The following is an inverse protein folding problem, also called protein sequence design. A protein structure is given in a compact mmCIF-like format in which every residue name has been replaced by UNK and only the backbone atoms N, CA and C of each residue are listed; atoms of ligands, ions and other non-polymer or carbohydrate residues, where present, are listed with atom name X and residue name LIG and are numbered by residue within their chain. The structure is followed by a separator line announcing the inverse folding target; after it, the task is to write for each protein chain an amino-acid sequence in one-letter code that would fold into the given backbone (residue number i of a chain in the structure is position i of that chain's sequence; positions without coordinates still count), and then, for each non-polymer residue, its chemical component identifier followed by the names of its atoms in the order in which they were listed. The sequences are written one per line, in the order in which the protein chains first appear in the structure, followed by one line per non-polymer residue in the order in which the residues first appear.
data_IF_751532282842
#
_entry.id   IF_751532282842
#
_cell.length_a   1.000
_cell.length_b   1.000
_cell.length_c   1.000
_cell.angle_alpha   90.00
_cell.angle_beta   90.00
_cell.angle_gamma   90.00
#
_symmetry.space_group_name_H-M   'P 1'
#
loop_
_entity.id
_entity.type
_entity.pdbx_description
1 polymer ?
#
# COMPACT_ATOMS: atom_id res chain seq x y z
N UNK A 1 -1.68 12.32 -11.60
CA UNK A 1 -2.11 11.65 -10.61
C UNK A 1 -2.28 10.67 -10.94
N UNK A 2 -1.53 9.63 -10.93
CA UNK A 2 -1.46 7.69 -11.40
C UNK A 2 -3.24 7.03 -10.72
N UNK A 3 -4.30 7.03 -11.47
CA UNK A 3 -5.44 6.79 -10.59
C UNK A 3 -4.88 5.24 -10.44
N UNK A 4 -5.19 4.89 -8.83
CA UNK A 4 -5.27 2.91 -8.37
C UNK A 4 -6.12 2.56 -8.97
N UNK A 5 -5.11 1.52 -9.53
CA UNK A 5 -6.36 0.71 -10.36
C UNK A 5 -6.59 -0.39 -9.33
N UNK A 6 -7.69 -0.53 -8.33
CA UNK A 6 -8.07 -1.52 -7.83
C UNK A 6 -8.35 -3.08 -8.69
N UNK A 7 -8.20 -3.63 -7.43
CA UNK A 7 -8.55 -5.34 -8.20
C UNK A 7 -9.42 -6.22 -7.56
N UNK A 8 -10.08 -5.68 -6.81
CA UNK A 8 -11.70 -6.17 -6.06
C UNK A 8 -12.27 -5.40 -6.89
N UNK A 9 -13.78 -5.68 -6.15
CA UNK A 9 -15.48 -6.18 -7.34
C UNK A 9 -15.45 -4.17 -7.58
N UNK A 10 -16.38 -4.07 -8.45
CA UNK A 10 -16.72 -2.64 -8.82
C UNK A 10 -16.92 -1.75 -7.57
N UNK A 11 -17.50 -2.48 -6.09
CA UNK A 11 -18.49 -2.36 -4.97
C UNK A 11 -16.86 -1.49 -4.10
N UNK A 12 -15.82 -2.49 -4.26
CA UNK A 12 -15.06 -2.20 -3.15
C UNK A 12 -13.82 -1.19 -3.46
N UNK A 13 -14.32 -0.82 -5.63
CA UNK A 13 -13.42 -0.12 -5.82
C UNK A 13 -13.99 1.41 -5.97
N UNK A 14 -15.10 1.29 -5.70
CA UNK A 14 -15.91 2.80 -5.62
C UNK A 14 -15.95 3.03 -4.37
N UNK A 15 -15.68 2.13 -2.82
CA UNK A 15 -15.27 2.78 -2.14
C UNK A 15 -14.06 3.16 -1.60
N UNK A 16 -12.91 2.40 -2.65
CA UNK A 16 -11.23 2.59 -2.34
C UNK A 16 -10.93 4.09 -3.31
N UNK A 17 -11.46 3.90 -4.35
CA UNK A 17 -11.63 5.76 -4.89
C UNK A 17 -12.15 6.48 -4.12
N UNK A 18 -13.12 6.68 -2.83
CA UNK A 18 -13.60 7.73 -2.50
C UNK A 18 -12.57 7.74 -1.12
N UNK A 19 -12.06 6.74 -0.29
CA UNK A 19 -11.48 6.88 0.56
C UNK A 19 -10.18 7.38 0.09
N UNK A 20 -9.41 7.05 -1.63
CA UNK A 20 -7.94 7.66 -1.88
C UNK A 20 -8.54 9.13 -2.15
N UNK A 21 -9.58 9.81 -2.82
CA UNK A 21 -9.79 10.72 -2.57
C UNK A 21 -9.76 11.71 -1.46
N UNK A 22 -10.43 11.10 -0.44
CA UNK A 22 -10.26 11.45 1.02
C UNK A 22 -8.93 11.77 1.64
N UNK A 23 -8.02 11.49 1.59
CA UNK A 23 -6.56 10.74 1.67
C UNK A 23 -6.05 11.92 0.37
N UNK A 24 -6.10 12.10 -0.46
CA UNK A 24 -5.66 12.86 -1.36
C UNK A 24 -6.04 14.83 -0.80
N UNK A 25 -7.77 14.71 -0.64
CA UNK A 25 -7.66 16.13 0.07
C UNK A 25 -7.14 16.21 1.29
N UNK A 26 -7.50 15.27 2.12
CA UNK A 26 -6.63 15.53 3.96
C UNK A 26 -5.57 14.32 3.46
N UNK A 27 -4.59 14.97 3.64
CA UNK A 27 -3.39 13.74 3.10
C UNK A 27 -2.54 13.56 4.49
N UNK A 28 -2.73 14.36 6.04
CA UNK A 28 -2.05 14.36 6.91
C UNK A 28 -3.33 13.82 7.64
N UNK A 29 -4.58 13.57 7.48
CA UNK A 29 -5.42 12.76 8.30
C UNK A 29 -5.46 11.13 8.23
N UNK A 30 -4.06 10.60 9.87
CA UNK A 30 -3.91 9.51 9.68
C UNK A 30 -5.58 8.28 9.36
N UNK A 31 -6.09 8.83 9.88
CA UNK A 31 -7.44 7.93 10.05
C UNK A 31 -7.81 7.86 9.21
N UNK A 32 -8.09 8.60 7.64
CA UNK A 32 -8.07 8.42 6.24
C UNK A 32 -7.24 7.70 5.48
N UNK A 33 -5.83 7.64 6.46
CA UNK A 33 -4.42 6.38 5.55
C UNK A 33 -5.33 4.90 6.13
N UNK A 34 -5.16 4.80 7.40
CA UNK A 34 -5.66 3.92 7.95
C UNK A 34 -7.17 2.57 7.32
N UNK A 35 -7.73 3.45 7.03
CA UNK A 35 -9.05 2.96 6.37
C UNK A 35 -8.85 2.82 4.97
N UNK A 36 -7.82 3.54 4.01
CA UNK A 36 -7.78 3.51 2.80
C UNK A 36 -6.54 2.10 2.67
N UNK A 37 -5.95 1.69 3.63
CA UNK A 37 -5.20 0.82 3.76
C UNK A 37 -5.98 -0.52 4.01
N UNK A 38 -6.13 -0.76 4.84
CA UNK A 38 -7.58 -1.47 5.57
C UNK A 38 -8.01 -2.68 4.21
N UNK A 39 -9.03 -1.24 3.63
CA UNK A 39 -9.89 -1.59 2.60
C UNK A 39 -8.80 -1.96 1.43
N UNK A 40 -7.86 -1.48 1.11
CA UNK A 40 -6.30 -2.06 0.35
C UNK A 40 -6.33 -3.39 0.31
N UNK A 41 -6.15 -3.57 2.02
CA UNK A 41 -5.68 -5.23 2.13
C UNK A 41 -6.58 -5.86 2.32
N UNK A 42 -7.84 -5.70 2.44
CA UNK A 42 -9.22 -6.34 2.42
C UNK A 42 -9.42 -7.20 0.91
N UNK A 43 -8.94 -6.11 -0.22
CA UNK A 43 -9.06 -6.94 -1.39
C UNK A 43 -8.95 -8.28 -1.73
N UNK A 44 -9.88 -8.74 -2.22
CA UNK A 44 -9.90 -10.49 -2.81
C UNK A 44 -9.67 -11.33 -1.14
N UNK A 45 -10.45 -10.53 -0.17
CA UNK A 45 -10.47 -11.30 1.43
C UNK A 45 -9.01 -11.52 1.78
N UNK A 46 -7.93 -10.49 1.17
CA UNK A 46 -6.67 -10.29 1.77
C UNK A 46 -5.56 -10.66 0.43
N UNK A 47 -5.00 -9.76 -0.11
CA UNK A 47 -3.98 -9.34 -0.39
C UNK A 47 -2.65 -9.97 -0.42
N UNK A 48 -2.47 -11.26 -1.27
CA UNK A 48 -1.27 -12.06 -1.26
C UNK A 48 -0.75 -12.51 -2.59
N UNK A 49 0.49 -13.20 -3.21
CA UNK A 49 1.02 -13.64 -4.16
C UNK A 49 0.01 -14.44 -5.07
N UNK A 50 -1.13 -14.61 -5.16
CA UNK A 50 -2.11 -15.02 -5.85
C UNK A 50 -3.16 -14.00 -6.21
N UNK A 51 -3.36 -12.98 -5.80
CA UNK A 51 -4.19 -11.72 -5.78
C UNK A 51 -3.69 -11.23 -7.00
N UNK A 52 -4.87 -10.61 -8.01
CA UNK A 52 -4.46 -10.14 -8.55
C UNK A 52 -3.64 -8.64 -8.89
N UNK A 53 -2.77 -8.49 -10.17
CA UNK A 53 -1.73 -8.09 -9.67
C UNK A 53 -1.98 -6.38 -9.75
N UNK A 54 -2.97 -6.03 -10.48
CA UNK A 54 -3.52 -4.94 -10.27
C UNK A 54 -4.05 -4.39 -8.50
N UNK A 55 -4.58 -5.17 -7.80
CA UNK A 55 -4.84 -5.39 -6.18
C UNK A 55 -2.99 -5.19 -5.42
N UNK A 56 -2.65 -5.91 -6.27
CA UNK A 56 -0.95 -5.63 -5.59
C UNK A 56 -0.77 -4.93 -5.53
N UNK A 57 -0.48 -3.79 -6.61
CA UNK A 57 -0.08 -2.61 -7.52
C UNK A 57 -0.77 -1.72 -6.87
N UNK A 58 -2.16 -1.99 -6.66
CA UNK A 58 -2.84 -0.67 -6.17
C UNK A 58 -2.57 -0.34 -4.42
N UNK A 59 -2.14 -1.78 -3.72
CA UNK A 59 -1.95 -1.56 -2.42
C UNK A 59 -0.82 -1.02 -1.93
N UNK A 60 0.20 -1.50 -2.81
CA UNK A 60 1.86 -1.14 -3.32
C UNK A 60 1.70 0.49 -2.89
N UNK A 61 0.86 1.01 -3.98
CA UNK A 61 0.60 2.50 -4.23
C UNK A 61 0.58 3.09 -2.98
N UNK A 62 -0.64 2.59 -2.12
CA UNK A 62 -0.81 3.41 -1.15
C UNK A 62 -0.04 3.16 0.40
N UNK A 63 0.53 2.15 0.35
CA UNK A 63 1.51 1.94 1.18
C UNK A 63 2.84 2.93 0.87
N UNK A 64 3.06 2.92 -0.23
CA UNK A 64 4.06 4.03 -0.52
C UNK A 64 4.42 5.69 -0.22
N UNK A 65 2.91 5.80 -0.61
CA UNK A 65 2.40 7.39 -0.73
C UNK A 65 2.11 7.25 0.81
N UNK A 66 1.72 6.32 2.16
CA UNK A 66 1.52 6.56 3.17
C UNK A 66 2.52 6.78 4.20
N UNK A 67 3.59 5.86 3.82
CA UNK A 67 5.00 6.11 4.52
C UNK A 67 5.93 6.93 4.35
N UNK A 68 5.48 7.55 2.65
CA UNK A 68 6.10 8.73 2.52
C UNK A 68 6.04 9.95 3.34
N UNK A 69 4.66 9.94 3.91
CA UNK A 69 3.81 10.83 4.54
C UNK A 69 4.33 10.33 6.41
N UNK A 70 4.31 9.14 6.54
CA UNK A 70 4.51 8.79 8.01
C UNK A 70 5.86 7.95 8.49
N UNK A 71 6.84 8.56 7.98
CA UNK A 71 7.92 7.36 8.13
C UNK A 71 8.39 6.79 9.14
N UNK A 72 7.80 7.84 9.97
CA UNK A 72 8.33 6.94 11.56
C UNK A 72 7.23 5.73 11.98
N UNK A 73 6.91 5.25 10.95
CA UNK A 73 6.08 4.42 11.06
C UNK A 73 6.24 2.69 10.86
N UNK A 74 7.62 2.36 11.77
CA UNK A 74 8.47 1.07 11.30
C UNK A 74 7.40 -0.49 11.60
N UNK A 75 5.94 0.17 11.76
CA UNK A 75 4.63 -1.28 12.37
C UNK A 75 4.76 -1.36 11.12
N UNK A 76 4.00 -0.30 10.08
CA UNK A 76 3.58 -0.75 9.14
C UNK A 76 4.49 -1.23 7.71
N UNK A 77 5.77 -0.24 7.85
CA UNK A 77 7.04 -0.95 7.13
C UNK A 77 7.17 -2.66 7.38
N UNK A 78 7.27 -2.94 8.35
CA UNK A 78 7.37 -4.23 8.67
C UNK A 78 6.33 -5.31 8.11
N UNK A 79 5.19 -4.70 7.79
CA UNK A 79 4.06 -5.21 7.30
C UNK A 79 4.18 -5.17 5.57
N UNK A 80 4.57 -4.05 5.27
CA UNK A 80 4.79 -3.67 3.60
C UNK A 80 5.77 -4.94 3.39
N UNK A 81 7.03 -4.77 4.05
CA UNK A 81 8.06 -5.99 4.05
C UNK A 81 7.71 -7.82 4.06
N UNK A 82 6.81 -7.91 4.93
CA UNK A 82 6.19 -9.05 5.11
C UNK A 82 5.05 -9.55 3.59
N UNK A 83 4.06 -8.12 3.59
CA UNK A 83 3.61 -8.42 2.52
C UNK A 83 4.24 -8.74 1.14
N UNK A 84 5.54 -7.69 0.80
CA UNK A 84 6.29 -8.14 -0.25
C UNK A 84 7.29 -9.20 -0.34
N UNK A 85 7.85 -9.71 0.66
CA UNK A 85 8.38 -11.03 0.78
C UNK A 85 7.30 -12.11 0.28
N UNK A 86 5.88 -11.94 0.81
CA UNK A 86 4.96 -12.72 0.34
C UNK A 86 4.91 -13.02 -1.19
N UNK A 87 4.49 -11.33 -1.44
CA UNK A 87 4.20 -11.75 -2.97
C UNK A 87 5.45 -12.11 -4.03
N UNK A 88 6.24 -11.65 -4.03
CA UNK A 88 7.17 -11.24 -5.15
C UNK A 88 8.33 -12.12 -4.58
N UNK A 89 8.57 -13.20 -3.80
CA UNK A 89 9.80 -14.03 -2.97
C UNK A 89 10.97 -12.89 -3.16
N UNK A 90 12.05 -14.07 -2.33
CA UNK A 90 13.09 -13.60 -1.05
C UNK A 90 13.44 -12.46 -2.04
N UNK A 91 14.13 -12.58 -3.41
CA UNK A 91 15.20 -11.80 -3.97
C UNK A 91 14.94 -10.13 -4.10
N UNK A 92 13.31 -10.24 -4.83
CA UNK A 92 12.80 -8.66 -5.15
C UNK A 92 12.77 -8.08 -3.94
N UNK A 93 11.99 -9.12 -2.60
CA UNK A 93 11.58 -8.28 -1.62
C UNK A 93 13.20 -7.59 -0.73
N UNK A 94 14.01 -8.66 -0.86
CA UNK A 94 15.41 -7.59 -0.28
C UNK A 94 15.52 -6.53 -0.50
N UNK A 95 15.68 -6.22 -2.32
CA UNK A 95 16.24 -5.32 -3.40
C UNK A 95 15.09 -4.09 -2.72
N UNK A 96 13.84 -4.27 -2.88
CA UNK A 96 13.11 -3.19 -2.44
C UNK A 96 13.03 -2.72 -1.27
N UNK A 97 13.43 -3.69 0.10
CA UNK A 97 13.63 -3.26 1.20
C UNK A 97 14.81 -2.24 1.02
N UNK A 98 15.99 -3.21 0.24
CA UNK A 98 17.35 -1.73 0.96
C UNK A 98 17.19 -1.39 0.57
N UNK A 99 16.72 -0.72 -0.85
CA UNK A 99 16.61 0.70 -1.66
C UNK A 99 15.44 1.72 -1.07
N UNK A 100 14.29 1.31 -0.17
CA UNK A 100 13.93 2.28 0.47
C UNK A 100 14.55 2.49 1.78
N UNK A 101 15.12 1.51 2.29
CA UNK A 101 16.06 1.83 3.93
C UNK A 101 17.44 2.35 3.16
N UNK A 102 17.68 3.09 2.27
CA UNK A 102 18.71 3.76 1.77
C UNK A 102 17.94 4.91 1.21
N UNK A 103 16.50 5.28 0.48
CA UNK A 103 15.77 6.16 0.61
C UNK A 103 15.57 7.13 2.05
N UNK A 104 15.49 6.31 2.74
CA UNK A 104 15.32 6.55 4.11
C UNK A 104 16.27 7.54 4.90
N UNK A 105 17.26 6.91 4.92
CA UNK A 105 18.71 7.05 5.43
C UNK A 105 19.51 8.65 5.01
N UNK A 106 18.96 8.56 3.76
CA UNK A 106 19.21 10.09 2.73
C UNK A 106 18.43 11.18 2.85
N UNK A 107 17.75 11.17 3.86
CA UNK A 107 16.94 12.51 4.50
C UNK A 107 17.03 12.93 6.06
#
# INVERSE_FOLDING_TARGET
MADLIFGGTEEENAELKKLHAEVLEDSDNFENWEKLIRAAEGQEGGINRNSNPQAITATRGVYDRFLAKFPLLFGYWKKYADLEFSIAGTEAAEMFIWQVYERVLQH
#
